data_IF_434018373128
#
_entry.id   IF_434018373128
#
_cell.length_a   1.000
_cell.length_b   1.000
_cell.length_c   1.000
_cell.angle_alpha   90.00
_cell.angle_beta   90.00
_cell.angle_gamma   90.00
#
_symmetry.space_group_name_H-M   'P 1'
#
loop_
_entity.id
_entity.type
_entity.pdbx_description
1 polymer ?
#
# COMPACT_ATOMS: atom_id res chain seq x y z
N UNK A 1 -6.53 -0.82 -23.09
CA UNK A 1 -6.85 -2.53 -23.07
C UNK A 1 -7.96 -2.70 -21.79
N UNK A 2 -9.32 -2.85 -21.91
CA UNK A 2 -10.41 -1.94 -22.06
C UNK A 2 -11.00 -3.11 -20.57
N UNK A 3 -10.35 -2.98 -19.52
CA UNK A 3 -10.86 -3.95 -18.42
C UNK A 3 -11.85 -3.25 -17.66
N UNK A 4 -12.83 -3.81 -19.13
CA UNK A 4 -14.67 -3.26 -18.43
C UNK A 4 -15.18 -4.91 -18.37
N UNK A 5 -15.47 -5.20 -17.33
CA UNK A 5 -15.55 -6.70 -17.05
C UNK A 5 -17.30 -6.40 -17.19
N UNK A 6 -18.55 -6.77 -18.72
CA UNK A 6 -19.44 -6.90 -18.44
C UNK A 6 -20.72 -7.60 -17.45
N UNK A 7 -21.20 -6.81 -16.58
CA UNK A 7 -21.79 -7.62 -15.58
C UNK A 7 -21.40 -7.15 -14.22
N UNK A 8 -20.19 -6.93 -13.97
CA UNK A 8 -19.93 -6.26 -12.26
C UNK A 8 -20.57 -5.24 -12.29
N UNK A 9 -21.16 -4.58 -11.76
CA UNK A 9 -21.30 -2.72 -11.10
C UNK A 9 -20.74 -2.14 -9.83
N UNK A 10 -19.26 -1.72 -10.97
CA UNK A 10 -17.87 -1.60 -10.11
C UNK A 10 -19.01 -0.27 -9.62
N UNK A 11 -18.84 -0.44 -8.28
CA UNK A 11 -18.78 0.60 -7.24
C UNK A 11 -17.11 1.29 -7.26
N UNK A 12 -16.51 2.16 -7.50
CA UNK A 12 -14.98 2.43 -7.52
C UNK A 12 -14.69 2.35 -6.20
N UNK A 13 -13.63 2.47 -5.57
CA UNK A 13 -13.03 2.77 -4.29
C UNK A 13 -12.62 4.28 -4.92
N UNK A 14 -12.52 5.46 -4.07
CA UNK A 14 -11.45 6.10 -4.05
C UNK A 14 -10.78 5.98 -3.18
N UNK A 15 -9.03 5.77 -3.99
CA UNK A 15 -8.22 5.77 -3.84
C UNK A 15 -7.90 6.83 -2.23
N UNK A 16 -8.36 8.03 -2.41
CA UNK A 16 -7.72 9.02 -1.47
C UNK A 16 -8.52 8.87 0.22
N UNK A 17 -9.84 8.61 -0.52
CA UNK A 17 -11.16 7.91 0.68
C UNK A 17 -10.56 6.49 1.46
N UNK A 18 -10.34 6.21 1.12
CA UNK A 18 -9.21 4.77 1.13
C UNK A 18 -8.46 5.02 1.93
N UNK A 19 -7.07 5.87 1.71
CA UNK A 19 -5.70 6.12 2.54
C UNK A 19 -6.41 6.53 3.35
N UNK A 20 -7.22 7.66 3.71
CA UNK A 20 -7.79 8.04 5.59
C UNK A 20 -8.16 6.82 5.95
N UNK A 21 -8.92 6.20 6.09
CA UNK A 21 -9.31 5.34 5.96
C UNK A 21 -8.56 4.27 6.90
N UNK A 22 -7.40 4.16 5.93
CA UNK A 22 -6.37 2.95 6.30
C UNK A 22 -5.61 3.44 7.04
N UNK A 23 -5.32 4.79 7.07
CA UNK A 23 -4.60 5.73 8.06
C UNK A 23 -5.17 5.72 9.24
N UNK A 24 -6.44 5.99 9.84
CA UNK A 24 -7.40 6.07 10.33
C UNK A 24 -7.25 4.98 11.39
N UNK A 25 -7.26 4.15 10.85
CA UNK A 25 -7.88 2.12 11.26
C UNK A 25 -6.41 1.73 12.42
N UNK A 26 -5.31 2.96 11.86
CA UNK A 26 -4.26 2.60 13.20
C UNK A 26 -3.39 1.21 12.85
N UNK A 27 -3.59 0.84 11.45
CA UNK A 27 -3.07 -0.46 10.86
C UNK A 27 -1.58 -0.23 10.17
N UNK A 28 -1.35 1.12 9.80
CA UNK A 28 -0.29 1.49 9.17
C UNK A 28 0.53 2.42 10.46
N UNK A 29 1.89 2.31 10.37
CA UNK A 29 2.69 3.20 11.78
C UNK A 29 2.50 2.66 12.70
N UNK A 30 1.97 1.04 12.95
CA UNK A 30 1.68 0.79 13.75
C UNK A 30 2.64 -0.44 14.33
N UNK A 31 3.93 -0.40 14.65
CA UNK A 31 5.03 -1.83 15.81
C UNK A 31 4.24 -2.90 16.42
N UNK A 32 3.03 -3.10 16.41
CA UNK A 32 2.31 -3.76 17.40
C UNK A 32 1.89 -4.78 16.45
N UNK A 33 1.50 -4.18 14.89
CA UNK A 33 0.96 -5.21 13.73
C UNK A 33 2.16 -5.70 12.93
N UNK A 34 2.04 -6.97 12.50
CA UNK A 34 3.03 -7.68 11.62
C UNK A 34 2.61 -7.76 10.23
N UNK A 35 2.98 -7.12 8.99
CA UNK A 35 2.18 -7.03 7.70
C UNK A 35 2.76 -8.17 6.96
N UNK A 36 1.83 -9.14 6.35
CA UNK A 36 2.79 -10.37 5.71
C UNK A 36 2.62 -10.08 4.12
N UNK A 37 3.14 -10.58 3.07
CA UNK A 37 3.30 -9.98 1.96
C UNK A 37 3.56 -11.25 1.47
N UNK A 38 3.76 -11.18 -0.53
CA UNK A 38 4.05 -11.71 -1.00
C UNK A 38 4.17 -11.52 -2.50
N UNK A 39 5.85 -11.05 -2.98
CA UNK A 39 6.17 -10.42 -3.89
C UNK A 39 5.74 -9.13 -4.20
N UNK A 40 6.11 -8.36 -3.18
CA UNK A 40 4.69 -7.24 -2.64
C UNK A 40 5.97 -5.83 -2.83
N UNK A 41 6.79 -5.62 -3.73
CA UNK A 41 7.46 -5.03 -4.00
C UNK A 41 6.23 -3.16 -4.73
N UNK A 42 5.98 -4.12 -5.44
CA UNK A 42 4.55 -3.28 -6.59
C UNK A 42 3.42 -2.83 -5.59
N UNK A 43 3.18 -3.34 -4.53
CA UNK A 43 1.86 -3.15 -3.77
C UNK A 43 2.46 -2.40 -2.87
N UNK A 44 3.57 -2.51 -2.19
CA UNK A 44 3.89 -1.48 -1.08
C UNK A 44 4.33 -0.05 -2.16
N UNK A 45 4.47 0.03 -2.80
CA UNK A 45 4.57 1.09 -4.06
C UNK A 45 3.06 1.95 -4.20
N UNK A 46 2.17 1.05 -4.36
CA UNK A 46 0.80 1.22 -4.50
C UNK A 46 0.45 2.37 -3.37
N UNK A 47 0.32 1.71 -2.44
CA UNK A 47 -0.53 1.45 -0.89
C UNK A 47 0.41 3.47 -0.64
N UNK A 48 1.95 2.70 -0.89
CA UNK A 48 2.81 4.11 -0.69
C UNK A 48 2.32 5.45 -1.08
N UNK A 49 1.99 5.33 -2.28
CA UNK A 49 1.29 6.33 -3.26
C UNK A 49 -0.03 6.92 -2.52
N UNK A 50 -0.78 5.66 -2.48
CA UNK A 50 -2.28 6.21 -1.75
C UNK A 50 -2.00 6.91 -0.19
N UNK A 51 -1.40 6.31 0.46
CA UNK A 51 -0.81 7.04 1.67
C UNK A 51 -0.31 8.20 1.74
N UNK A 52 0.93 8.57 0.98
CA UNK A 52 1.52 9.87 1.17
C UNK A 52 0.92 10.72 -0.12
N UNK A 53 0.32 10.20 -1.12
CA UNK A 53 -0.66 11.14 -2.08
C UNK A 53 0.92 11.79 -2.86
N UNK A 54 2.10 11.47 -2.72
CA UNK A 54 3.48 12.02 -3.55
C UNK A 54 3.81 11.15 -4.62
N UNK A 55 5.02 10.94 -4.75
CA UNK A 55 5.79 10.48 -6.26
C UNK A 55 6.80 9.77 -4.94
N UNK A 56 6.99 8.15 -5.42
CA UNK A 56 7.81 6.93 -4.74
C UNK A 56 9.38 8.01 -4.76
N UNK A 57 9.63 7.47 -3.77
CA UNK A 57 11.52 7.98 -3.81
C UNK A 57 12.21 7.51 -5.08
N UNK A 58 12.87 8.01 -5.61
CA UNK A 58 13.53 7.98 -6.97
C UNK A 58 15.22 7.13 -6.22
N UNK A 59 14.90 7.13 -4.97
CA UNK A 59 16.15 6.11 -4.68
C UNK A 59 15.31 4.87 -4.36
N UNK A 60 16.00 3.53 -3.96
CA UNK A 60 15.20 2.16 -3.20
C UNK A 60 15.93 2.28 -1.73
N UNK A 61 16.85 3.14 -1.38
CA UNK A 61 17.39 3.50 0.31
C UNK A 61 15.62 4.52 0.75
N UNK A 62 15.46 5.21 0.08
CA UNK A 62 14.78 6.20 -0.06
C UNK A 62 13.05 5.35 0.30
N UNK A 63 12.96 4.61 -0.47
CA UNK A 63 11.39 3.89 -0.48
C UNK A 63 11.53 2.92 0.60
N UNK A 64 12.99 2.03 1.23
CA UNK A 64 12.31 1.18 2.09
C UNK A 64 12.46 2.19 3.17
N UNK A 65 12.83 3.49 3.49
CA UNK A 65 12.96 4.24 4.43
C UNK A 65 11.37 4.26 4.93
N UNK A 66 10.77 4.67 3.78
CA UNK A 66 9.37 4.93 3.98
C UNK A 66 8.67 3.51 4.19
N UNK A 67 8.55 2.50 3.54
CA UNK A 67 8.08 1.09 4.07
C UNK A 67 8.33 0.59 5.37
N UNK A 68 9.52 0.79 5.78
CA UNK A 68 9.84 0.65 7.27
C UNK A 68 8.93 1.83 8.31
N UNK A 69 8.87 2.83 7.81
CA UNK A 69 8.01 3.72 8.70
C UNK A 69 6.58 3.43 8.77
N UNK A 70 6.01 3.25 7.23
CA UNK A 70 4.64 2.99 7.28
C UNK A 70 3.79 2.03 7.58
N UNK A 71 4.91 0.66 7.59
CA UNK A 71 4.10 -0.56 6.86
C UNK A 71 5.45 -1.53 8.58
N UNK A 72 5.70 -1.05 9.65
CA UNK A 72 7.11 -1.97 10.54
C UNK A 72 6.10 -2.82 11.17
N UNK A 73 6.66 -4.07 11.81
CA UNK A 73 7.33 -5.17 10.88
C UNK A 73 6.73 -6.09 9.63
N UNK A 74 7.42 -5.85 8.08
CA UNK A 74 6.92 -7.16 7.64
C UNK A 74 7.40 -8.12 6.75
N UNK A 75 7.04 -9.29 6.82
CA UNK A 75 7.14 -10.07 6.57
C UNK A 75 7.22 -10.12 4.76
N UNK A 76 8.07 -10.55 3.95
CA UNK A 76 8.11 -11.10 2.38
C UNK A 76 8.27 -12.50 2.36
N UNK A 77 6.89 -13.03 1.80
CA UNK A 77 7.11 -14.34 2.24
C UNK A 77 7.71 -14.52 0.35
N UNK A 78 8.43 -15.85 0.50
CA UNK A 78 8.78 -16.49 -0.92
C UNK A 78 8.80 -17.95 -1.00
N UNK A 79 7.76 -18.02 -1.46
CA UNK A 79 7.23 -19.70 -1.76
C UNK A 79 6.93 -19.74 -3.63
#
# INVERSE_FOLDING_TARGET
MDTEFPGIVLRPVDARRFGKLLISSGIVLNDSLYWVTFHSGYDFGYLLKVLTCQNLSDTQSGFFSLINMYFPPFLILNI
#
